data_IF_151471308629
#
_entry.id   IF_151471308629
#
_cell.length_a   1.000
_cell.length_b   1.000
_cell.length_c   1.000
_cell.angle_alpha   90.00
_cell.angle_beta   90.00
_cell.angle_gamma   90.00
#
_symmetry.space_group_name_H-M   'P 1'
#
loop_
_entity.id
_entity.type
_entity.pdbx_description
1 polymer ?
#
# COMPACT_ATOMS: atom_id res chain seq x y z
N UNK A 1 -4.01 14.84 3.15
CA UNK A 1 -3.59 13.63 3.87
C UNK A 1 -5.85 13.12 3.77
N UNK A 2 -7.04 13.88 3.81
CA UNK A 2 -8.17 12.73 3.56
C UNK A 2 -8.47 12.39 2.23
N UNK A 3 -7.91 12.23 1.10
CA UNK A 3 -8.03 11.34 0.06
C UNK A 3 -7.49 10.20 0.73
N UNK A 4 -6.09 10.59 0.69
CA UNK A 4 -4.97 8.84 1.00
C UNK A 4 -5.46 8.09 2.26
N UNK A 5 -6.15 8.60 3.20
CA UNK A 5 -6.76 8.11 4.33
C UNK A 5 -8.12 7.23 3.93
N UNK A 6 -8.65 8.06 2.87
CA UNK A 6 -9.78 7.36 2.41
C UNK A 6 -9.39 5.67 1.65
N UNK A 7 -8.22 5.96 0.77
CA UNK A 7 -8.23 5.09 0.12
C UNK A 7 -7.31 3.65 1.08
N UNK A 8 -6.87 4.13 1.94
CA UNK A 8 -6.45 3.02 3.40
C UNK A 8 -7.82 1.94 3.72
N UNK A 9 -8.64 2.85 3.73
CA UNK A 9 -9.64 2.22 4.40
C UNK A 9 -9.97 1.47 3.20
N UNK A 10 -10.28 1.73 2.34
CA UNK A 10 -10.49 1.26 0.98
C UNK A 10 -9.93 -0.11 0.66
N UNK A 11 -8.65 0.01 0.82
CA UNK A 11 -7.95 -1.26 0.46
C UNK A 11 -7.91 -2.04 1.54
N UNK A 12 -7.93 -1.66 2.65
CA UNK A 12 -7.69 -2.58 3.79
C UNK A 12 -9.50 -3.29 4.04
N UNK A 13 -10.44 -2.60 3.90
CA UNK A 13 -11.57 -3.32 4.49
C UNK A 13 -12.59 -3.41 3.52
N UNK A 14 -11.99 -3.33 2.23
CA UNK A 14 -12.78 -3.71 1.24
C UNK A 14 -12.34 -4.36 -0.04
N UNK A 15 -11.09 -3.81 -0.56
CA UNK A 15 -10.14 -4.16 -1.68
C UNK A 15 -9.16 -5.71 -1.45
N UNK A 16 -8.48 -5.72 -0.46
CA UNK A 16 -7.93 -6.72 0.34
C UNK A 16 -8.83 -7.72 0.50
N UNK A 17 -10.18 -7.99 1.37
CA UNK A 17 -10.68 -8.92 1.90
C UNK A 17 -11.90 -9.78 0.57
N UNK A 18 -11.64 -8.36 -0.10
CA UNK A 18 -12.87 -8.87 -1.60
C UNK A 18 -11.72 -10.15 -2.50
N UNK A 19 -10.82 -9.66 -2.60
CA UNK A 19 -9.73 -10.41 -3.32
C UNK A 19 -9.40 -12.12 -2.88
N UNK A 20 -9.18 -11.15 -1.37
CA UNK A 20 -8.88 -12.86 -0.77
C UNK A 20 -10.04 -13.71 -0.64
N UNK A 21 -11.16 -13.13 -0.76
CA UNK A 21 -12.04 -14.36 -1.01
C UNK A 21 -12.13 -15.13 -1.87
N UNK A 22 -12.00 -14.16 -2.99
CA UNK A 22 -12.23 -14.46 -4.26
C UNK A 22 -11.03 -15.78 -4.79
N UNK A 23 -9.84 -15.50 -4.33
CA UNK A 23 -8.65 -16.91 -4.55
C UNK A 23 -9.28 -17.76 -3.82
N UNK A 24 -9.12 -17.50 -2.45
CA UNK A 24 -9.76 -18.70 -1.73
C UNK A 24 -11.26 -19.75 -2.20
N UNK A 25 -12.10 -19.24 -2.67
CA UNK A 25 -12.57 -19.67 -3.61
C UNK A 25 -12.52 -20.39 -5.02
N UNK A 26 -11.82 -19.43 -5.66
CA UNK A 26 -11.26 -20.57 -6.51
C UNK A 26 -9.74 -21.78 -6.38
N UNK A 27 -9.51 -21.24 -5.14
CA UNK A 27 -8.74 -23.07 -4.93
C UNK A 27 -9.47 -23.27 -3.86
N UNK A 28 -10.37 -23.19 -3.33
CA UNK A 28 -11.77 -24.81 -2.95
C UNK A 28 -12.27 -25.16 -4.04
N UNK A 29 -12.74 -24.58 -4.99
CA UNK A 29 -13.17 -25.28 -6.21
C UNK A 29 -12.08 -25.96 -7.20
N UNK A 30 -10.87 -25.70 -6.87
CA UNK A 30 -9.68 -26.24 -8.01
C UNK A 30 -9.58 -27.83 -8.04
N UNK A 31 -9.06 -28.18 -8.69
CA UNK A 31 -8.59 -30.12 -9.06
C UNK A 31 -6.88 -30.36 -8.90
N UNK A 32 -6.88 -31.54 -8.51
CA UNK A 32 -5.43 -31.88 -8.00
C UNK A 32 -3.88 -31.33 -9.53
N UNK A 33 -4.46 -30.71 -10.51
CA UNK A 33 -3.21 -30.48 -11.61
C UNK A 33 -2.85 -28.42 -10.99
N UNK A 34 -4.19 -28.06 -10.42
CA UNK A 34 -3.87 -26.72 -10.54
C UNK A 34 -3.47 -26.40 -8.65
N UNK A 35 -3.82 -27.16 -7.50
CA UNK A 35 -3.82 -26.71 -6.05
C UNK A 35 -2.68 -26.31 -5.54
N UNK A 36 -1.45 -26.66 -6.59
CA UNK A 36 -0.18 -26.22 -5.93
C UNK A 36 0.30 -24.81 -6.27
N UNK A 37 -0.14 -24.68 -7.61
CA UNK A 37 0.13 -23.16 -8.44
C UNK A 37 -0.76 -22.08 -7.04
N UNK A 38 -2.39 -22.97 -6.89
CA UNK A 38 -3.02 -21.95 -6.73
C UNK A 38 -2.88 -21.63 -4.99
N UNK A 39 -2.37 -22.82 -4.56
CA UNK A 39 -1.54 -22.55 -2.85
C UNK A 39 -0.31 -21.43 -3.02
N UNK A 40 0.56 -21.43 -3.75
CA UNK A 40 1.60 -20.31 -4.26
C UNK A 40 0.92 -19.18 -4.55
N UNK A 41 -0.02 -18.97 -5.34
CA UNK A 41 -0.82 -17.25 -5.76
C UNK A 41 -1.63 -17.00 -4.15
N UNK A 42 -1.90 -17.70 -3.19
CA UNK A 42 -2.40 -17.55 -2.17
C UNK A 42 -1.57 -17.17 -1.00
N UNK A 43 -0.08 -17.69 -0.91
CA UNK A 43 0.67 -17.33 -0.41
C UNK A 43 1.20 -15.96 -0.53
N UNK A 44 1.58 -15.56 -1.82
CA UNK A 44 2.13 -14.38 -2.55
C UNK A 44 1.24 -13.29 -2.12
N UNK A 45 -0.11 -13.99 -2.68
CA UNK A 45 -1.26 -12.80 -2.42
C UNK A 45 -1.52 -12.28 -0.22
N UNK A 46 -1.03 -13.53 0.13
CA UNK A 46 -1.07 -12.74 1.76
C UNK A 46 0.02 -12.32 2.11
N UNK A 47 1.35 -12.63 1.68
CA UNK A 47 3.14 -11.77 1.70
C UNK A 47 2.14 -10.05 1.29
N UNK A 48 1.73 -10.22 0.19
CA UNK A 48 1.76 -9.12 -0.23
C UNK A 48 0.77 -8.25 0.81
N UNK A 49 -0.73 -8.74 1.26
CA UNK A 49 -1.67 -7.77 2.38
C UNK A 49 -0.89 -7.42 3.37
N UNK A 50 -0.08 -8.35 4.31
CA UNK A 50 0.77 -7.89 5.32
C UNK A 50 1.62 -7.09 5.38
N UNK A 51 2.66 -7.26 4.08
CA UNK A 51 3.34 -5.65 3.49
C UNK A 51 2.45 -4.67 3.34
N UNK A 52 1.56 -4.52 2.45
CA UNK A 52 0.84 -3.35 2.21
C UNK A 52 0.08 -3.04 3.93
N UNK A 53 -0.17 -3.26 4.90
CA UNK A 53 -1.00 -3.44 5.77
C UNK A 53 -0.01 -2.71 6.83
N UNK A 54 1.12 -3.23 6.94
CA UNK A 54 2.08 -2.89 7.75
C UNK A 54 2.65 -1.27 7.22
N UNK A 55 2.63 -1.17 5.97
CA UNK A 55 2.75 0.17 5.48
C UNK A 55 1.84 1.05 5.85
N UNK A 56 0.78 0.70 5.18
CA UNK A 56 0.02 1.74 5.70
C UNK A 56 -0.37 2.09 7.14
N UNK A 57 0.12 1.26 8.39
CA UNK A 57 -0.09 1.25 9.54
C UNK A 57 1.30 2.33 10.07
N UNK A 58 2.17 2.16 9.13
CA UNK A 58 3.27 2.88 9.45
C UNK A 58 2.96 4.27 8.89
N UNK A 59 2.59 4.74 7.79
CA UNK A 59 2.12 6.07 7.64
C UNK A 59 0.77 6.48 8.69
N UNK A 60 -0.15 5.76 9.06
CA UNK A 60 -1.42 6.62 9.78
C UNK A 60 -0.60 6.29 11.18
N UNK A 61 0.46 5.81 11.77
CA UNK A 61 1.05 5.97 12.93
C UNK A 61 2.52 6.66 13.66
N UNK A 62 3.02 7.09 12.54
CA UNK A 62 4.56 7.70 12.28
C UNK A 62 4.49 8.54 10.89
N UNK A 63 4.06 8.54 9.84
CA UNK A 63 4.51 9.55 9.02
C UNK A 63 3.25 11.19 8.68
N UNK A 64 1.97 10.21 9.28
CA UNK A 64 1.01 11.42 9.25
C UNK A 64 0.73 12.19 10.46
N UNK A 65 1.09 11.91 11.50
CA UNK A 65 1.82 12.16 12.82
C UNK A 65 2.90 13.28 13.08
N UNK A 66 3.89 13.01 12.14
CA UNK A 66 4.68 13.50 12.12
C UNK A 66 4.67 14.86 10.93
N UNK A 67 3.42 14.74 9.69
CA UNK A 67 3.40 15.69 9.01
C UNK A 67 2.40 16.79 9.94
N UNK A 68 1.86 16.25 10.81
CA UNK A 68 0.66 17.34 11.14
C UNK A 68 1.79 18.04 12.31
N UNK A 69 2.55 17.15 12.86
CA UNK A 69 3.28 18.36 14.08
C UNK A 69 4.13 18.98 13.17
N UNK A 70 4.77 18.66 12.03
CA UNK A 70 6.00 19.82 11.63
C UNK A 70 4.60 20.87 10.78
N UNK A 71 3.43 20.60 10.06
CA UNK A 71 2.53 21.67 9.55
C UNK A 71 1.96 22.81 11.07
N UNK A 72 1.85 22.20 12.08
CA UNK A 72 1.22 23.26 13.23
C UNK A 72 2.77 23.84 13.11
N UNK A 73 4.11 23.70 13.59
CA UNK A 73 5.15 24.40 13.54
C UNK A 73 5.68 25.38 12.70
N UNK A 74 4.77 25.23 11.04
CA UNK A 74 5.01 25.88 9.93
C UNK A 74 3.88 26.72 10.21
N UNK A 75 2.71 26.74 10.63
CA UNK A 75 1.84 27.73 10.89
C UNK A 75 2.00 28.68 12.20
N UNK A 76 2.56 28.30 13.36
CA UNK A 76 2.95 29.18 14.87
C UNK A 76 3.95 28.25 15.30
N UNK A 77 5.39 28.37 14.98
CA UNK A 77 6.57 28.51 15.47
C UNK A 77 6.99 29.36 16.80
N UNK A 78 5.92 29.87 17.69
CA UNK A 78 5.65 30.06 19.05
C UNK A 78 4.90 28.94 20.42
N UNK A 79 4.87 28.45 19.57
CA UNK A 79 3.70 27.46 20.29
C UNK A 79 4.49 26.10 20.64
N UNK A 80 5.93 26.18 20.36
CA UNK A 80 6.62 24.68 20.10
C UNK A 80 7.55 24.64 20.66
N UNK A 81 8.28 23.74 21.70
CA UNK A 81 9.51 24.08 22.48
C UNK A 81 10.54 23.24 21.61
N UNK A 82 11.53 23.68 22.70
CA UNK A 82 13.04 23.20 21.81
C UNK A 82 13.08 21.45 21.91
N UNK A 83 12.86 20.79 22.59
CA UNK A 83 12.48 19.41 22.63
C UNK A 83 11.54 18.84 21.60
N UNK A 84 10.32 19.38 21.08
CA UNK A 84 9.42 19.50 20.18
C UNK A 84 10.18 19.05 18.72
N UNK A 85 11.61 20.71 18.54
CA UNK A 85 12.04 20.71 17.22
C UNK A 85 12.94 19.62 17.22
N UNK A 86 13.66 19.14 17.95
CA UNK A 86 14.87 17.92 17.94
C UNK A 86 14.15 17.22 17.29
N UNK A 87 13.11 16.68 18.13
CA UNK A 87 12.20 15.15 17.87
C UNK A 87 11.73 15.63 16.80
N UNK A 88 11.68 16.56 15.78
CA UNK A 88 11.44 16.77 14.15
C UNK A 88 12.27 16.48 13.40
N UNK A 89 13.55 16.83 13.86
CA UNK A 89 14.79 16.40 13.15
C UNK A 89 15.47 14.86 13.02
N UNK A 90 14.56 14.38 13.87
CA UNK A 90 14.99 12.65 14.53
C UNK A 90 14.39 11.94 12.69
N UNK A 91 13.56 12.45 12.44
CA UNK A 91 12.89 12.02 11.53
C UNK A 91 12.95 12.51 10.13
N UNK A 92 12.82 12.25 8.95
CA UNK A 92 13.12 13.06 7.54
C UNK A 92 12.06 12.18 6.52
N UNK A 93 11.27 12.79 5.57
CA UNK A 93 10.10 12.43 4.70
C UNK A 93 10.88 11.82 3.54
N UNK A 94 12.25 11.97 3.46
CA UNK A 94 13.23 11.27 2.43
C UNK A 94 13.01 9.91 2.60
N UNK A 95 13.54 9.16 3.57
CA UNK A 95 13.29 7.81 4.07
C UNK A 95 12.09 6.99 3.85
N UNK A 96 10.33 7.77 3.41
CA UNK A 96 9.55 7.15 3.56
C UNK A 96 9.40 7.32 1.88
N UNK A 97 9.99 7.68 1.03
CA UNK A 97 10.27 7.42 -0.18
C UNK A 97 10.51 6.40 -0.52
N UNK A 98 11.22 5.30 -0.17
CA UNK A 98 11.93 4.60 -0.80
C UNK A 98 10.88 2.72 -0.56
N UNK A 99 9.77 2.90 0.50
CA UNK A 99 9.21 1.83 0.57
C UNK A 99 8.02 1.57 -0.15
N UNK A 100 7.45 2.68 -1.48
CA UNK A 100 6.19 2.40 -2.17
C UNK A 100 6.84 1.19 -3.70
N UNK A 101 7.95 1.03 -3.65
CA UNK A 101 8.93 0.49 -4.86
C UNK A 101 8.48 -0.91 -4.65
N UNK A 102 8.60 -1.34 -3.49
CA UNK A 102 8.27 -2.86 -3.65
C UNK A 102 6.54 -3.37 -3.53
N UNK A 103 5.94 -2.32 -3.04
CA UNK A 103 4.26 -2.82 -2.95
C UNK A 103 3.55 -2.36 -4.58
N UNK A 104 4.29 -1.79 -5.41
CA UNK A 104 3.81 -2.02 -6.51
C UNK A 104 4.16 -3.26 -7.27
N UNK A 105 5.40 -3.52 -7.27
CA UNK A 105 5.91 -4.78 -7.97
C UNK A 105 5.42 -5.83 -7.62
N UNK A 106 4.81 -5.77 -6.12
CA UNK A 106 4.56 -7.15 -5.67
C UNK A 106 3.18 -7.94 -6.32
N UNK A 107 2.46 -6.54 -6.96
CA UNK A 107 0.93 -7.23 -7.31
C UNK A 107 1.08 -7.28 -8.99
N UNK A 108 2.37 -6.67 -9.49
CA UNK A 108 2.51 -6.92 -10.77
C UNK A 108 3.37 -8.54 -10.97
N UNK A 109 4.29 -8.86 -10.22
CA UNK A 109 4.34 -10.18 -9.84
C UNK A 109 3.32 -11.06 -9.64
N UNK A 110 2.54 -10.53 -9.05
CA UNK A 110 1.36 -11.70 -8.93
C UNK A 110 0.51 -12.06 -9.71
N UNK A 111 0.01 -10.75 -10.41
CA UNK A 111 -0.59 -11.08 -12.00
C UNK A 111 -0.03 -11.98 -12.80
N UNK A 112 1.27 -11.43 -13.07
CA UNK A 112 2.53 -12.48 -13.61
C UNK A 112 2.53 -13.72 -13.56
N UNK A 113 2.39 -14.09 -12.43
CA UNK A 113 2.61 -15.41 -11.74
C UNK A 113 0.90 -16.17 -12.31
N UNK A 114 0.14 -15.44 -11.81
CA UNK A 114 -1.66 -16.01 -12.33
C UNK A 114 -1.25 -16.09 -13.68
N UNK A 115 -0.89 -15.41 -14.28
CA UNK A 115 -1.28 -15.41 -16.18
C UNK A 115 -0.62 -16.51 -16.67
N UNK A 116 0.85 -16.36 -16.77
CA UNK A 116 1.87 -16.99 -16.83
C UNK A 116 1.97 -18.63 -16.60
N UNK A 117 1.88 -19.21 -14.96
CA UNK A 117 1.78 -20.31 -14.44
C UNK A 117 0.58 -20.79 -13.81
N UNK A 118 -0.61 -20.23 -13.81
CA UNK A 118 -1.89 -20.56 -13.22
C UNK A 118 -2.37 -21.77 -14.92
N UNK A 119 -2.32 -23.11 -14.89
CA UNK A 119 -3.62 -23.22 -15.91
C UNK A 119 -4.69 -23.23 -16.00
N UNK A 120 -5.44 -23.75 -17.21
CA UNK A 120 -6.73 -23.08 -17.46
C UNK A 120 -7.66 -23.70 -16.11
N UNK A 121 -8.79 -22.87 -15.66
CA UNK A 121 -9.48 -23.65 -14.34
C UNK A 121 -10.48 -23.31 -15.03
N UNK A 122 -11.49 -24.75 -14.35
CA UNK A 122 -12.70 -24.85 -14.31
C UNK A 122 -13.41 -23.57 -14.33
N UNK A 123 -13.51 -22.81 -13.35
CA UNK A 123 -13.63 -21.50 -13.34
C UNK A 123 -13.16 -20.38 -14.01
N UNK A 124 -13.19 -20.46 -15.22
CA UNK A 124 -12.13 -18.78 -15.69
C UNK A 124 -12.51 -17.93 -15.55
N UNK A 125 -14.14 -17.81 -15.40
CA UNK A 125 -14.77 -16.21 -15.14
C UNK A 125 -13.75 -15.89 -13.82
N UNK A 126 -13.96 -16.67 -12.85
CA UNK A 126 -13.49 -16.50 -11.57
C UNK A 126 -11.75 -15.55 -11.64
N UNK A 127 -11.29 -16.51 -12.79
CA UNK A 127 -9.93 -16.52 -12.36
C UNK A 127 -9.77 -14.93 -12.99
N UNK A 128 -10.45 -14.65 -14.17
CA UNK A 128 -10.72 -13.43 -14.98
C UNK A 128 -10.99 -12.64 -13.50
N UNK A 129 -12.23 -12.57 -12.96
CA UNK A 129 -12.21 -11.67 -11.87
C UNK A 129 -11.50 -11.09 -11.31
N UNK A 130 -10.46 -12.19 -10.77
CA UNK A 130 -9.53 -11.78 -10.47
C UNK A 130 -8.70 -10.94 -10.79
N UNK A 131 -7.64 -11.65 -11.77
CA UNK A 131 -6.68 -10.98 -12.61
C UNK A 131 -7.36 -9.22 -12.48
N UNK A 132 -9.34 -8.97 -12.70
CA UNK A 132 -8.94 -7.89 -12.95
C UNK A 132 -8.97 -6.74 -11.36
N UNK A 133 -9.09 -7.43 -10.55
CA UNK A 133 -9.53 -6.55 -9.68
C UNK A 133 -7.86 -6.25 -9.06
N UNK A 134 -7.18 -7.48 -9.48
CA UNK A 134 -5.92 -7.20 -8.83
C UNK A 134 -5.14 -6.05 -9.60
N UNK A 135 -5.51 -6.16 -11.18
CA UNK A 135 -5.50 -4.51 -12.13
C UNK A 135 -5.67 -3.51 -11.57
N UNK A 136 -7.04 -2.98 -11.04
CA UNK A 136 -7.63 -2.14 -10.58
C UNK A 136 -7.40 -1.81 -9.08
N UNK A 137 -6.80 -2.90 -8.15
CA UNK A 137 -5.77 -2.50 -6.87
C UNK A 137 -4.60 -1.99 -7.04
N UNK A 138 -4.13 -2.40 -8.21
CA UNK A 138 -2.74 -1.72 -8.86
C UNK A 138 -2.32 -0.54 -9.58
N UNK A 139 -3.72 -0.11 -10.12
CA UNK A 139 -3.68 0.89 -10.43
C UNK A 139 -3.77 1.98 -9.66
N UNK A 140 -4.84 1.52 -8.37
CA UNK A 140 -5.54 2.44 -7.49
C UNK A 140 -3.94 2.72 -6.38
N UNK A 141 -3.04 1.68 -6.22
CA UNK A 141 -1.85 1.90 -5.21
C UNK A 141 -1.08 2.88 -5.92
N UNK A 142 -0.68 2.54 -7.71
CA UNK A 142 0.21 3.57 -8.25
C UNK A 142 -0.75 4.56 -8.13
N UNK A 143 -1.47 4.95 -8.46
CA UNK A 143 -2.17 6.75 -7.87
C UNK A 143 -2.02 7.17 -6.64
N UNK A 144 -2.34 6.34 -5.46
CA UNK A 144 -2.07 6.92 -4.47
C UNK A 144 -0.74 7.09 -4.34
N UNK A 145 0.30 6.66 -4.31
CA UNK A 145 1.73 6.18 -4.16
C UNK A 145 2.31 7.69 -4.89
N UNK A 146 1.99 8.04 -6.26
CA UNK A 146 2.23 9.04 -7.08
C UNK A 146 1.95 10.40 -6.51
N UNK A 147 0.76 10.22 -5.56
CA UNK A 147 0.51 11.29 -5.10
C UNK A 147 0.78 11.68 -3.76
N UNK A 148 1.86 10.75 -2.96
CA UNK A 148 2.53 10.91 -1.85
C UNK A 148 3.72 11.52 -2.54
N UNK A 149 4.41 10.42 -3.81
CA UNK A 149 5.51 10.95 -3.80
C UNK A 149 5.55 12.47 -4.56
N UNK A 150 4.94 12.69 -5.36
CA UNK A 150 4.33 13.62 -6.32
C UNK A 150 4.12 15.31 -5.39
N UNK A 151 3.53 14.83 -4.51
CA UNK A 151 2.56 15.91 -4.05
C UNK A 151 3.15 16.10 -2.37
N UNK A 152 2.63 15.27 -1.48
CA UNK A 152 2.96 14.77 -0.32
C UNK A 152 4.21 15.36 0.15
N UNK A 153 5.26 14.57 -0.59
CA UNK A 153 6.80 14.32 -0.24
C UNK A 153 7.18 16.01 -0.45
N UNK A 154 7.65 16.17 -1.73
CA UNK A 154 8.07 17.56 -1.79
C UNK A 154 7.09 18.95 -1.38
N UNK A 155 6.21 18.44 -0.54
CA UNK A 155 5.65 19.88 0.10
C UNK A 155 6.10 19.38 1.43
N UNK A 156 5.87 18.56 2.35
CA UNK A 156 6.58 18.47 3.23
C UNK A 156 8.29 18.79 3.50
N UNK A 157 9.07 17.98 2.46
CA UNK A 157 10.24 18.48 2.13
C UNK A 157 10.97 20.41 2.41
N UNK A 158 9.98 20.91 1.93
CA UNK A 158 9.84 22.35 1.73
C UNK A 158 9.88 22.73 3.63
N UNK A 159 8.76 22.11 4.05
CA UNK A 159 8.52 22.52 5.61
C UNK A 159 9.61 22.11 6.42
N UNK A 160 10.28 21.28 6.28
CA UNK A 160 11.45 20.75 6.94
C UNK A 160 12.75 21.61 6.97
N UNK A 161 12.94 22.44 5.78
CA UNK A 161 13.79 23.34 5.60
C UNK A 161 13.83 24.23 6.77
N UNK A 162 12.34 24.90 7.51
CA UNK A 162 12.36 26.07 7.79
C UNK A 162 12.47 25.34 9.50
N UNK A 163 12.88 23.90 9.98
CA UNK A 163 13.68 23.42 11.27
C UNK A 163 14.93 23.60 11.56
N UNK A 164 15.67 24.42 10.07
CA UNK A 164 16.85 24.82 10.43
C UNK A 164 17.39 26.02 11.07
#
# INVERSE_FOLDING_TARGET
>A
MSYLKKTHQYYLDRKIPEIDSMITSLVKESEKPSQKELKLIMKFFNDYKECLTNHIEREENVVYPYILELEQYYKDSSSVTPAEIQKLKDYAIAHYVDEHEDIEESLFDLKSLIIKYLPPQKNNILCFKILGQLGHLEKDINDHSNMENRVLVPRVSLMEKILN
#
